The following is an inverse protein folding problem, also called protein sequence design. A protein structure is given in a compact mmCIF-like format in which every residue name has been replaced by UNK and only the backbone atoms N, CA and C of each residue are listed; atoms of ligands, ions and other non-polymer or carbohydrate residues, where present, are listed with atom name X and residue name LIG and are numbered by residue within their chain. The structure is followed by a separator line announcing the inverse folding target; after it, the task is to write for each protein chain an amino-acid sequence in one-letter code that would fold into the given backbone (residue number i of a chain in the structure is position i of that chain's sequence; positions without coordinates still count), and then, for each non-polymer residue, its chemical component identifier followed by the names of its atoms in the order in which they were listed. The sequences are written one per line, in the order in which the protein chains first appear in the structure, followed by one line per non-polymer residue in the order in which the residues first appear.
data_IF_621473236944
#
_entry.id   IF_621473236944
#
_cell.length_a   1.000
_cell.length_b   1.000
_cell.length_c   1.000
_cell.angle_alpha   90.00
_cell.angle_beta   90.00
_cell.angle_gamma   90.00
#
_symmetry.space_group_name_H-M   'P 1'
#
loop_
_entity.id
_entity.type
_entity.pdbx_description
1 polymer ?
#
# COMPACT_ATOMS: atom_id res chain seq x y z
N UNK A 1 -7.92 7.68 37.18
CA UNK A 1 -9.13 7.92 36.67
C UNK A 1 -9.51 6.32 36.72
N UNK A 2 -9.54 5.89 35.44
CA UNK A 2 -10.31 4.57 35.42
C UNK A 2 -10.84 3.45 36.57
N UNK A 3 -9.62 3.32 37.59
CA UNK A 3 -9.27 2.33 38.78
C UNK A 3 -10.13 3.08 39.61
N UNK A 4 -10.19 4.65 39.81
CA UNK A 4 -11.50 5.49 41.03
C UNK A 4 -12.80 5.20 40.07
N UNK A 5 -12.64 5.18 39.15
CA UNK A 5 -14.11 5.19 38.41
C UNK A 5 -14.65 3.89 38.51
N UNK A 6 -14.23 2.52 38.34
CA UNK A 6 -14.75 1.51 38.54
C UNK A 6 -14.81 1.02 40.33
N UNK A 7 -14.03 1.93 40.76
CA UNK A 7 -13.91 1.72 42.60
C UNK A 7 -15.68 1.96 42.63
N UNK A 8 -15.53 3.55 42.71
CA UNK A 8 -16.55 4.22 42.52
C UNK A 8 -18.15 3.32 42.21
N UNK A 9 -18.25 2.80 41.13
CA UNK A 9 -19.31 1.90 40.34
C UNK A 9 -19.59 0.59 41.10
N UNK A 10 -18.36 0.48 41.75
CA UNK A 10 -18.55 -1.10 42.27
C UNK A 10 -19.16 -0.84 43.85
N UNK A 11 -18.82 0.15 44.52
CA UNK A 11 -18.94 0.67 45.88
C UNK A 11 -20.74 0.99 45.36
N UNK A 12 -20.75 1.77 43.97
CA UNK A 12 -22.40 2.16 44.04
C UNK A 12 -23.51 0.74 43.62
N UNK A 13 -22.96 -0.37 42.98
CA UNK A 13 -23.89 -1.45 42.78
C UNK A 13 -23.80 -2.76 44.18
N UNK A 14 -22.70 -2.47 44.70
CA UNK A 14 -22.81 -3.47 46.06
C UNK A 14 -21.96 -2.93 47.09
N UNK A 15 -23.14 -1.96 47.95
CA UNK A 15 -22.24 -1.29 49.18
C UNK A 15 -21.48 -1.93 50.60
N UNK A 16 -21.56 -3.44 50.07
CA UNK A 16 -21.08 -4.10 51.19
C UNK A 16 -19.34 -4.27 50.71
N UNK A 17 -19.11 -4.27 49.56
CA UNK A 17 -17.46 -3.76 49.22
C UNK A 17 -16.83 -2.95 49.84
N UNK A 18 -15.70 -3.19 50.77
CA UNK A 18 -14.59 -2.41 51.53
C UNK A 18 -13.91 -2.00 50.60
N UNK A 19 -12.57 -1.59 50.61
CA UNK A 19 -11.64 -0.64 50.07
C UNK A 19 -10.32 -1.20 51.54
N UNK A 20 -9.59 -2.21 51.13
CA UNK A 20 -8.99 -2.76 52.11
C UNK A 20 -7.57 -2.11 51.84
N UNK A 21 -6.89 -1.32 50.81
CA UNK A 21 -5.44 -0.88 50.96
C UNK A 21 -5.35 0.10 50.11
N UNK A 22 -4.71 0.77 50.23
CA UNK A 22 -4.20 2.17 49.68
C UNK A 22 -4.08 2.01 47.69
N UNK A 23 -3.78 2.51 46.67
CA UNK A 23 -3.99 1.96 45.58
C UNK A 23 -2.28 2.52 45.21
N UNK A 24 -1.78 1.45 44.67
CA UNK A 24 -0.32 1.73 44.09
C UNK A 24 -0.40 1.93 43.10
N UNK A 25 0.53 3.37 42.69
CA UNK A 25 0.61 3.87 41.03
C UNK A 25 2.14 4.48 41.25
N UNK A 26 2.70 3.13 39.70
CA UNK A 26 4.15 4.03 39.79
C UNK A 26 4.11 4.30 38.16
N UNK A 27 4.31 5.46 38.37
CA UNK A 27 4.42 6.84 37.46
C UNK A 27 5.48 6.69 36.51
N UNK A 28 6.28 5.73 36.20
CA UNK A 28 7.47 5.62 35.46
C UNK A 28 7.98 6.47 34.28
N UNK A 29 7.03 7.29 33.30
CA UNK A 29 7.02 7.99 32.42
C UNK A 29 6.43 9.22 32.45
N UNK A 30 7.08 10.30 32.86
CA UNK A 30 6.40 11.62 33.05
C UNK A 30 6.07 12.44 31.41
N UNK A 31 4.90 13.13 31.25
CA UNK A 31 4.49 14.09 29.96
C UNK A 31 4.91 14.98 30.17
N UNK A 32 5.39 15.87 29.57
CA UNK A 32 5.69 17.13 29.50
C UNK A 32 4.09 17.58 28.98
N UNK A 33 4.27 18.99 29.57
CA UNK A 33 3.09 19.70 29.62
C UNK A 33 3.14 20.78 28.03
N UNK A 34 1.94 20.44 27.46
CA UNK A 34 2.15 20.72 25.72
C UNK A 34 1.16 22.16 25.52
N UNK A 35 1.80 23.13 25.05
CA UNK A 35 1.04 24.61 24.94
C UNK A 35 1.08 24.77 23.47
N UNK A 36 0.11 25.09 22.79
CA UNK A 36 -0.22 25.25 21.56
C UNK A 36 -0.99 26.43 21.15
N UNK A 37 0.63 27.45 20.33
CA UNK A 37 0.27 28.95 20.12
C UNK A 37 -0.19 28.89 18.47
N UNK A 38 -1.10 29.44 18.45
CA UNK A 38 -2.06 30.19 17.00
C UNK A 38 -2.32 31.43 16.97
N UNK A 39 -2.50 31.92 15.90
CA UNK A 39 -3.06 32.55 15.53
C UNK A 39 -4.56 32.54 14.91
N UNK A 40 -5.70 34.18 14.80
CA UNK A 40 -6.68 33.93 14.32
C UNK A 40 -6.43 33.81 12.59
N UNK A 41 -5.84 34.56 12.02
CA UNK A 41 -4.89 34.16 10.83
C UNK A 41 -5.01 32.14 10.22
N UNK A 42 -4.37 31.59 11.45
CA UNK A 42 -4.25 30.28 11.16
C UNK A 42 -5.36 29.69 11.05
N UNK A 43 -6.52 30.33 11.88
CA UNK A 43 -7.43 29.66 11.60
C UNK A 43 -8.41 29.36 10.51
N UNK A 44 -8.53 30.78 9.89
CA UNK A 44 -9.20 31.18 8.89
C UNK A 44 -8.88 30.44 7.56
N UNK A 45 -7.73 30.85 7.57
CA UNK A 45 -6.77 29.99 6.67
C UNK A 45 -7.37 28.38 6.28
N UNK A 46 -7.37 27.59 7.34
CA UNK A 46 -6.86 26.24 7.59
C UNK A 46 -8.67 26.07 7.41
N UNK A 47 -9.57 26.45 8.46
CA UNK A 47 -11.05 26.59 7.63
C UNK A 47 -11.64 27.02 6.77
N UNK A 48 -11.18 28.32 5.88
CA UNK A 48 -11.97 28.89 5.07
C UNK A 48 -13.29 30.17 5.73
N UNK A 49 -13.12 29.88 6.85
CA UNK A 49 -14.18 30.77 7.63
C UNK A 49 -13.65 31.51 8.65
N UNK A 50 -14.94 32.57 8.96
CA UNK A 50 -14.73 33.30 10.15
C UNK A 50 -14.84 32.81 11.16
N UNK A 51 -14.40 32.13 12.47
CA UNK A 51 -14.73 31.65 13.59
C UNK A 51 -14.71 32.71 14.46
N UNK A 52 -16.00 33.64 14.96
CA UNK A 52 -15.37 34.45 16.39
C UNK A 52 -14.30 34.05 17.43
N UNK A 53 -13.33 35.12 17.48
CA UNK A 53 -12.54 34.94 18.91
C UNK A 53 -13.34 33.88 20.44
N UNK A 54 -14.35 34.50 20.11
CA UNK A 54 -15.32 33.73 21.93
C UNK A 54 -15.51 32.29 21.37
N UNK A 55 -16.02 31.97 20.63
CA UNK A 55 -16.30 30.57 19.86
C UNK A 55 -15.48 29.87 19.49
N UNK A 56 -14.09 29.88 19.21
CA UNK A 56 -12.81 29.32 19.40
C UNK A 56 -12.09 29.35 21.04
N UNK A 57 -12.71 30.76 21.80
CA UNK A 57 -12.21 30.10 23.53
C UNK A 57 -13.35 29.50 23.89
N UNK A 58 -14.66 29.57 24.05
CA UNK A 58 -15.75 28.56 24.56
C UNK A 58 -15.70 27.19 23.96
N UNK A 59 -14.96 27.04 23.13
CA UNK A 59 -15.37 25.67 22.65
C UNK A 59 -13.98 24.66 22.78
N UNK A 60 -12.64 25.44 22.97
CA UNK A 60 -11.34 24.72 23.43
C UNK A 60 -11.85 24.69 25.37
N UNK A 61 -11.96 25.48 25.70
CA UNK A 61 -12.58 25.39 26.65
C UNK A 61 -13.59 24.56 27.61
N UNK A 62 -14.63 24.00 26.90
CA UNK A 62 -15.62 23.05 27.00
C UNK A 62 -15.31 21.46 26.76
N UNK A 63 -14.01 21.42 26.02
CA UNK A 63 -13.14 20.37 25.22
C UNK A 63 -11.86 20.49 26.39
N UNK A 64 -12.14 21.39 27.81
CA UNK A 64 -10.99 21.13 28.74
C UNK A 64 -9.76 21.24 28.48
N UNK A 65 -9.16 22.11 27.46
CA UNK A 65 -7.90 23.07 26.66
C UNK A 65 -7.83 24.48 27.59
N UNK A 66 -7.50 24.80 28.76
CA UNK A 66 -7.91 26.11 29.05
C UNK A 66 -6.79 27.57 28.53
N UNK A 67 -8.04 27.70 27.50
CA UNK A 67 -7.26 28.74 25.93
C UNK A 67 -7.34 29.81 26.82
N UNK A 68 -6.03 30.39 26.12
CA UNK A 68 -5.79 32.09 26.66
C UNK A 68 -5.75 33.10 24.97
N UNK A 69 -5.92 34.23 25.00
CA UNK A 69 -5.84 35.07 24.38
C UNK A 69 -5.36 36.21 24.68
N UNK A 70 -4.23 36.44 23.58
CA UNK A 70 -2.78 37.59 24.43
C UNK A 70 -2.58 38.10 23.05
N UNK A 71 -2.55 39.78 22.63
CA UNK A 71 -2.03 40.26 21.43
C UNK A 71 -2.48 39.09 20.53
N UNK A 72 -3.63 38.94 19.94
CA UNK A 72 -3.80 38.20 18.69
C UNK A 72 -3.32 36.87 18.76
N UNK A 73 -2.72 36.49 19.62
CA UNK A 73 -2.54 35.06 19.88
C UNK A 73 -3.16 33.78 20.99
N UNK A 74 -3.81 32.97 20.23
CA UNK A 74 -4.44 32.42 21.32
C UNK A 74 -3.31 30.69 21.80
N UNK A 75 -3.70 30.54 23.10
CA UNK A 75 -2.74 29.68 23.85
C UNK A 75 -3.61 28.46 23.92
N UNK A 76 -2.96 27.48 23.56
CA UNK A 76 -3.90 26.21 24.31
C UNK A 76 -3.34 25.57 25.12
N UNK A 77 -3.78 25.55 26.14
CA UNK A 77 -3.17 24.59 27.04
C UNK A 77 -3.80 22.88 27.61
N UNK A 78 -2.55 22.07 26.39
CA UNK A 78 -3.31 20.61 26.41
C UNK A 78 -3.74 19.92 27.37
N UNK A 79 -4.54 19.42 27.59
CA UNK A 79 -5.06 18.75 29.15
C UNK A 79 -4.31 16.98 28.48
N UNK A 80 -3.80 16.91 30.21
CA UNK A 80 -3.09 15.45 30.46
C UNK A 80 -3.81 14.70 29.27
N UNK A 81 -4.88 14.22 28.94
CA UNK A 81 -5.42 12.87 28.62
C UNK A 81 -5.30 13.35 27.23
N UNK A 82 -4.93 14.40 26.75
CA UNK A 82 -5.12 14.61 25.29
C UNK A 82 -3.63 14.64 24.54
N UNK A 83 -2.79 14.90 25.90
CA UNK A 83 -1.29 15.08 25.56
C UNK A 83 -0.47 13.91 25.26
N UNK A 84 -1.34 12.48 25.22
CA UNK A 84 -0.15 11.13 24.87
C UNK A 84 -0.67 10.75 23.72
N UNK A 85 -0.22 11.60 22.42
CA UNK A 85 -0.28 11.59 20.90
C UNK A 85 -1.31 11.55 20.09
N UNK A 86 -2.17 12.40 20.77
CA UNK A 86 -3.98 13.31 20.59
C UNK A 86 -3.35 14.35 19.78
N UNK A 87 -3.51 15.28 20.73
CA UNK A 87 -3.62 16.92 20.22
C UNK A 87 -1.76 16.71 21.16
N UNK A 88 -1.01 17.74 19.58
CA UNK A 88 0.41 18.23 19.96
C UNK A 88 0.47 19.17 19.00
N UNK A 89 -0.11 19.20 18.06
CA UNK A 89 0.23 20.40 16.79
C UNK A 89 -1.07 21.57 16.42
N UNK A 90 -0.85 22.17 16.05
CA UNK A 90 -1.89 23.40 15.73
C UNK A 90 -2.90 22.90 14.62
N UNK A 91 -3.09 21.78 13.77
CA UNK A 91 -3.80 21.33 13.19
C UNK A 91 -5.04 20.38 14.20
N UNK A 92 -4.46 19.54 15.16
CA UNK A 92 -5.36 19.10 16.02
C UNK A 92 -5.80 20.13 16.70
N UNK A 93 -5.80 21.66 16.99
CA UNK A 93 -6.56 22.78 17.61
C UNK A 93 -7.55 22.63 16.60
N UNK A 94 -7.26 22.92 15.53
CA UNK A 94 -8.26 23.37 14.11
C UNK A 94 -9.17 22.21 13.95
N UNK A 95 -9.04 20.62 14.27
CA UNK A 95 -9.64 19.90 14.09
C UNK A 95 -10.84 19.83 15.36
N UNK A 96 -10.60 19.96 16.61
CA UNK A 96 -10.95 19.97 17.72
C UNK A 96 -12.18 21.57 17.30
N UNK A 97 -11.50 22.89 16.94
CA UNK A 97 -12.69 24.01 16.91
C UNK A 97 -13.47 23.38 15.58
N UNK A 98 -13.28 22.56 14.46
CA UNK A 98 -14.20 22.52 13.36
C UNK A 98 -15.23 21.77 13.60
N UNK A 99 -14.86 20.72 14.41
CA UNK A 99 -15.18 19.32 15.15
C UNK A 99 -16.75 19.40 15.58
N UNK A 100 -16.36 20.78 16.62
CA UNK A 100 -17.40 21.42 17.44
C UNK A 100 -18.11 21.92 16.75
N UNK A 101 -17.75 22.90 15.65
CA UNK A 101 -18.38 23.63 14.97
C UNK A 101 -19.76 23.61 13.95
N UNK A 102 -19.23 21.92 13.43
CA UNK A 102 -19.97 21.00 13.03
C UNK A 102 -19.57 21.48 11.50
N UNK A 103 -18.97 20.54 10.43
CA UNK A 103 -18.63 19.92 9.46
C UNK A 103 -19.58 19.83 8.17
N UNK A 104 -20.94 19.61 8.40
CA UNK A 104 -22.03 20.68 7.83
C UNK A 104 -22.89 22.37 7.69
N UNK A 105 -21.77 22.48 8.02
CA UNK A 105 -22.01 24.41 8.57
C UNK A 105 -20.89 24.96 7.79
N UNK A 106 -19.93 23.82 7.06
CA UNK A 106 -18.94 24.59 6.36
C UNK A 106 -19.60 24.73 4.70
N UNK A 107 -19.72 26.09 4.39
CA UNK A 107 -20.55 26.36 2.97
C UNK A 107 -19.30 25.01 1.56
N UNK A 108 -19.32 24.28 1.06
CA UNK A 108 -19.16 23.82 -0.47
C UNK A 108 -18.36 24.90 -1.18
N UNK A 109 -17.26 25.02 -1.13
CA UNK A 109 -16.63 25.85 -2.22
C UNK A 109 -15.89 24.97 -3.57
N UNK A 110 -15.85 25.39 -4.58
CA UNK A 110 -15.12 24.94 -5.64
C UNK A 110 -13.79 25.20 -5.93
N UNK A 111 -12.70 24.99 -5.58
CA UNK A 111 -11.10 25.17 -5.70
C UNK A 111 -10.79 25.61 -6.92
N UNK A 112 -10.46 26.96 -7.37
CA UNK A 112 -10.30 27.43 -8.47
C UNK A 112 -8.78 27.32 -8.58
N UNK A 113 -8.32 26.47 -9.70
CA UNK A 113 -7.06 25.99 -10.08
C UNK A 113 -6.52 26.69 -11.66
N UNK A 114 -5.81 27.26 -12.14
CA UNK A 114 -5.00 27.49 -13.24
C UNK A 114 -5.01 25.82 -13.84
N UNK A 115 -5.82 25.86 -14.81
CA UNK A 115 -5.33 24.77 -15.89
C UNK A 115 -3.97 24.32 -16.18
N UNK A 116 -3.31 24.16 -16.10
CA UNK A 116 -1.63 23.55 -16.81
C UNK A 116 -1.59 22.38 -17.39
N UNK A 117 -1.12 22.52 -18.34
CA UNK A 117 -0.99 20.92 -19.06
C UNK A 117 0.43 20.05 -18.21
N UNK A 118 -0.33 19.09 -17.94
CA UNK A 118 0.35 18.03 -17.27
C UNK A 118 1.65 17.53 -18.37
N UNK A 119 3.45 17.69 -18.20
CA UNK A 119 3.89 16.59 -18.74
C UNK A 119 4.01 15.44 -17.75
N UNK A 120 3.60 14.23 -18.69
CA UNK A 120 4.39 13.03 -18.11
C UNK A 120 5.25 12.73 -18.14
N UNK A 121 6.04 12.11 -17.48
CA UNK A 121 7.12 11.11 -17.28
C UNK A 121 7.83 10.22 -18.56
N UNK A 122 8.87 10.20 -19.22
CA UNK A 122 8.84 9.04 -20.10
C UNK A 122 8.39 7.82 -19.41
N UNK A 123 8.43 7.53 -18.22
CA UNK A 123 8.65 5.93 -17.61
C UNK A 123 6.35 5.81 -17.65
N UNK A 124 6.06 6.80 -17.63
CA UNK A 124 4.57 6.75 -17.63
C UNK A 124 4.31 6.41 -19.11
N UNK A 125 4.90 7.06 -19.85
CA UNK A 125 4.83 7.20 -21.30
C UNK A 125 5.00 5.57 -21.67
N UNK A 126 5.96 5.44 -21.53
CA UNK A 126 6.43 3.21 -21.88
C UNK A 126 5.41 2.66 -20.94
N UNK A 127 4.89 2.81 -19.71
CA UNK A 127 3.96 1.78 -19.21
C UNK A 127 2.34 1.97 -20.15
N UNK A 128 2.15 3.34 -20.11
CA UNK A 128 1.11 3.52 -20.94
C UNK A 128 1.08 2.82 -22.39
N UNK A 129 1.84 2.83 -22.83
CA UNK A 129 2.05 2.22 -24.98
C UNK A 129 2.29 0.92 -24.78
N UNK A 130 2.85 0.23 -23.59
CA UNK A 130 2.76 -0.95 -22.68
C UNK A 130 1.56 -1.71 -22.91
N UNK A 131 0.70 -1.05 -21.87
CA UNK A 131 -0.75 -0.97 -21.95
C UNK A 131 -1.42 -1.59 -23.05
N UNK A 132 -1.50 -0.10 -23.47
CA UNK A 132 -2.64 -0.15 -24.94
C UNK A 132 -2.21 -1.37 -25.52
N UNK A 133 -1.21 -1.16 -26.34
CA UNK A 133 -0.59 -2.20 -26.84
C UNK A 133 -1.04 -3.55 -26.33
N UNK A 134 -1.11 -4.51 -25.24
CA UNK A 134 -1.30 -5.59 -24.45
C UNK A 134 -2.72 -6.01 -24.72
N UNK A 135 -3.35 -4.67 -24.29
CA UNK A 135 -5.07 -4.59 -24.22
C UNK A 135 -5.85 -4.59 -25.50
N UNK A 136 -5.07 -3.75 -26.43
CA UNK A 136 -5.61 -3.60 -28.04
C UNK A 136 -5.24 -4.24 -28.90
N UNK A 137 -4.18 -4.84 -28.76
CA UNK A 137 -3.70 -5.53 -29.64
C UNK A 137 -3.51 -7.04 -29.81
N UNK A 138 -3.02 -7.20 -27.97
CA UNK A 138 -3.23 -8.69 -27.99
C UNK A 138 -4.65 -9.21 -27.00
N UNK A 139 -5.40 -8.46 -27.00
CA UNK A 139 -6.63 -8.63 -26.06
C UNK A 139 -6.03 -9.11 -24.52
N UNK A 140 -5.39 -8.47 -24.14
CA UNK A 140 -4.93 -9.05 -22.29
C UNK A 140 -5.65 -8.59 -21.53
N UNK A 141 -5.66 -8.72 -20.90
CA UNK A 141 -6.65 -8.51 -19.41
C UNK A 141 -5.34 -7.95 -18.21
N UNK A 142 -5.57 -6.25 -18.17
CA UNK A 142 -4.74 -5.98 -17.19
C UNK A 142 -5.20 -6.14 -15.64
N UNK A 143 -3.87 -6.93 -14.70
CA UNK A 143 -4.26 -7.26 -13.32
C UNK A 143 -3.80 -6.13 -12.63
N UNK A 144 -4.07 -5.79 -11.00
CA UNK A 144 -3.84 -5.38 -10.23
C UNK A 144 -3.50 -6.31 -8.75
N UNK A 145 -1.90 -6.21 -8.53
CA UNK A 145 -1.55 -7.30 -7.34
C UNK A 145 -1.21 -6.17 -6.54
N UNK A 146 -1.04 -6.58 -4.61
CA UNK A 146 -0.02 -6.03 -4.11
C UNK A 146 0.90 -6.53 -4.27
N UNK A 147 1.93 -5.64 -3.12
CA UNK A 147 3.62 -5.82 -3.38
C UNK A 147 3.63 -7.31 -2.12
N UNK A 148 2.98 -7.28 -1.56
CA UNK A 148 3.15 -8.32 -0.40
C UNK A 148 2.39 -9.60 -0.81
N UNK A 149 2.64 -10.45 -0.61
CA UNK A 149 2.62 -12.01 -1.03
C UNK A 149 2.29 -13.25 0.21
N UNK A 150 1.72 -14.30 0.26
CA UNK A 150 1.04 -15.16 1.05
C UNK A 150 1.99 -15.87 0.72
N UNK A 151 3.00 -16.09 1.98
CA UNK A 151 3.92 -17.18 2.16
C UNK A 151 3.65 -18.53 1.89
N UNK A 152 2.76 -19.04 2.32
CA UNK A 152 2.02 -20.23 2.18
C UNK A 152 2.19 -20.48 0.70
N UNK A 153 1.34 -19.70 -0.53
CA UNK A 153 0.93 -19.80 -1.76
C UNK A 153 2.44 -19.80 -1.93
N UNK A 154 3.49 -19.66 -1.86
CA UNK A 154 4.61 -19.06 -2.27
C UNK A 154 5.54 -20.66 -2.04
N UNK A 155 4.95 -21.10 -0.76
CA UNK A 155 5.86 -22.55 0.03
C UNK A 155 4.88 -23.78 -1.27
N UNK A 156 3.37 -23.42 -1.16
CA UNK A 156 2.32 -24.65 -2.27
C UNK A 156 3.25 -24.60 -3.08
N UNK A 157 3.51 -23.69 -4.09
CA UNK A 157 4.22 -23.29 -5.36
C UNK A 157 5.77 -23.75 -5.76
N UNK A 158 6.14 -24.00 -4.39
CA UNK A 158 7.95 -24.38 -3.86
C UNK A 158 9.07 -23.34 -4.56
N UNK A 159 8.23 -22.38 -4.23
CA UNK A 159 9.63 -21.00 -4.49
C UNK A 159 9.77 -20.41 -3.52
N UNK A 160 11.50 -20.60 -3.26
CA UNK A 160 11.62 -19.71 -2.01
C UNK A 160 11.85 -18.38 -1.81
N UNK A 161 11.51 -17.90 -0.29
CA UNK A 161 11.52 -16.82 -0.03
C UNK A 161 12.03 -16.48 1.19
N UNK A 162 13.41 -17.14 1.37
CA UNK A 162 14.46 -16.65 2.64
C UNK A 162 14.62 -15.54 2.40
N UNK A 163 15.02 -14.69 1.35
CA UNK A 163 15.86 -13.73 0.74
C UNK A 163 14.46 -12.44 0.59
N UNK A 164 13.52 -12.53 0.96
CA UNK A 164 12.57 -11.95 0.78
C UNK A 164 12.51 -10.70 1.90
N UNK A 165 12.75 -9.37 1.51
CA UNK A 165 12.13 -8.24 2.61
C UNK A 165 11.00 -8.71 3.52
N UNK A 166 10.60 -8.87 4.64
CA UNK A 166 9.22 -8.70 5.38
C UNK A 166 9.32 -7.85 6.46
N UNK A 167 7.77 -8.04 5.90
CA UNK A 167 7.24 -6.73 6.86
C UNK A 167 6.65 -7.22 8.78
N UNK A 168 7.53 -6.12 9.80
CA UNK A 168 7.33 -6.25 10.70
C UNK A 168 5.93 -6.39 11.15
N UNK A 169 4.92 -5.39 10.66
CA UNK A 169 4.01 -6.01 11.92
C UNK A 169 3.11 -5.51 10.54
N UNK A 170 2.67 -6.77 10.01
CA UNK A 170 1.80 -7.38 8.86
C UNK A 170 0.20 -7.39 9.59
N UNK A 171 -0.57 -7.04 8.72
CA UNK A 171 -1.86 -6.59 9.46
C UNK A 171 -2.60 -8.54 9.22
N UNK A 172 -2.09 -8.90 8.31
CA UNK A 172 -2.45 -10.64 8.45
C UNK A 172 -1.80 -11.30 8.28
N UNK A 173 -1.14 -12.79 9.04
CA UNK A 173 -0.18 -13.44 8.52
C UNK A 173 0.03 -13.64 7.64
N UNK A 174 -0.73 -13.97 6.94
CA UNK A 174 -0.24 -14.04 5.20
C UNK A 174 0.35 -13.20 4.07
N UNK A 175 0.42 -12.18 4.49
CA UNK A 175 0.80 -11.06 3.97
C UNK A 175 2.57 -10.27 4.12
N UNK A 176 3.13 -11.32 5.09
CA UNK A 176 4.47 -10.71 5.68
C UNK A 176 5.48 -10.46 4.62
N UNK A 177 5.50 -10.90 3.59
CA UNK A 177 6.57 -10.53 2.42
C UNK A 177 6.35 -10.49 1.91
N UNK A 178 7.27 -9.51 1.16
CA UNK A 178 7.43 -8.64 -0.55
C UNK A 178 8.07 -9.34 -1.25
N UNK A 179 7.15 -9.22 -2.62
CA UNK A 179 7.59 -10.20 -3.86
C UNK A 179 9.01 -9.46 -4.24
N UNK A 180 9.84 -10.44 -4.91
CA UNK A 180 11.15 -10.44 -5.89
C UNK A 180 10.67 -10.84 -7.33
N UNK A 181 9.60 -11.38 -7.58
CA UNK A 181 9.40 -11.41 -8.78
C UNK A 181 7.75 -11.57 -9.37
N UNK A 182 7.07 -11.03 -10.56
CA UNK A 182 6.32 -11.28 -10.57
C UNK A 182 5.52 -12.51 -11.12
N UNK A 183 6.37 -13.64 -10.92
CA UNK A 183 6.04 -14.77 -11.27
C UNK A 183 4.96 -15.54 -10.61
N UNK A 184 5.35 -15.59 -9.41
CA UNK A 184 4.32 -16.24 -8.61
C UNK A 184 2.72 -15.54 -8.52
N UNK A 185 2.87 -14.00 -8.73
CA UNK A 185 1.42 -13.47 -8.50
C UNK A 185 1.03 -13.72 -10.32
N UNK A 186 1.58 -14.31 -11.19
CA UNK A 186 0.76 -14.14 -12.22
C UNK A 186 0.60 -15.69 -12.52
N UNK A 187 1.36 -16.49 -11.52
CA UNK A 187 0.92 -18.05 -11.92
C UNK A 187 -0.77 -18.11 -11.02
N UNK A 188 -0.90 -17.44 -9.96
CA UNK A 188 -1.97 -17.37 -8.84
C UNK A 188 -3.14 -16.53 -9.73
N UNK A 189 -3.16 -15.81 -10.53
CA UNK A 189 -3.88 -15.42 -11.37
C UNK A 189 -4.50 -16.25 -12.34
N UNK A 190 -3.74 -16.99 -13.57
CA UNK A 190 -4.04 -17.94 -14.07
C UNK A 190 -5.04 -19.19 -13.29
N UNK A 191 -4.55 -19.29 -12.31
CA UNK A 191 -4.73 -20.59 -11.31
C UNK A 191 -5.99 -20.35 -11.02
N UNK A 192 -6.56 -19.10 -10.31
CA UNK A 192 -8.15 -18.43 -9.51
C UNK A 192 -8.86 -18.48 -10.98
N UNK A 193 -8.41 -17.84 -12.28
CA UNK A 193 -9.40 -17.70 -13.42
C UNK A 193 -9.55 -18.76 -14.53
N UNK A 194 -8.16 -20.16 -14.63
CA UNK A 194 -8.53 -20.85 -15.43
C UNK A 194 -10.02 -22.04 -15.62
N UNK A 195 -10.29 -21.90 -14.50
CA UNK A 195 -12.30 -22.23 -14.61
C UNK A 195 -13.03 -21.58 -15.19
N UNK A 196 -12.76 -20.22 -15.74
CA UNK A 196 -13.50 -19.31 -15.70
C UNK A 196 -13.73 -19.16 -17.88
N UNK A 197 -12.47 -19.44 -18.35
CA UNK A 197 -11.57 -19.02 -19.69
C UNK A 197 -10.86 -20.44 -19.86
N UNK A 198 -11.23 -20.31 -21.39
CA UNK A 198 -10.26 -21.43 -22.02
C UNK A 198 -8.93 -20.73 -22.46
N UNK A 199 -8.95 -19.77 -22.61
CA UNK A 199 -7.80 -19.24 -23.49
C UNK A 199 -8.04 -17.45 -22.78
N UNK A 200 -6.60 -17.26 -22.15
CA UNK A 200 -7.09 -15.84 -21.72
C UNK A 200 -5.39 -15.34 -21.23
N UNK A 201 -4.91 -14.20 -21.62
CA UNK A 201 -3.46 -13.27 -21.50
C UNK A 201 -4.03 -12.58 -20.02
N UNK A 202 -3.48 -12.57 -19.02
CA UNK A 202 -2.98 -11.45 -17.95
C UNK A 202 -1.85 -10.64 -17.74
N UNK A 203 -1.77 -9.87 -17.40
CA UNK A 203 -0.22 -8.51 -17.31
C UNK A 203 -0.14 -7.79 -16.14
N UNK A 204 0.98 -7.36 -15.86
CA UNK A 204 0.87 -6.13 -14.40
C UNK A 204 1.69 -6.06 -14.85
N UNK A 205 2.35 -3.92 -14.96
CA UNK A 205 3.24 -3.38 -14.36
C UNK A 205 3.37 -3.22 -13.09
N UNK A 206 4.10 -3.68 -12.62
CA UNK A 206 4.47 -3.38 -11.00
C UNK A 206 5.76 -3.47 -10.32
N UNK A 207 5.62 -3.18 -9.01
CA UNK A 207 7.29 -3.21 -8.53
C UNK A 207 7.47 -4.62 -8.05
N UNK A 208 8.79 -4.90 -7.79
CA UNK A 208 9.34 -5.93 -7.07
C UNK A 208 10.47 -5.34 -6.03
N UNK A 209 10.35 -6.38 -4.80
CA UNK A 209 11.49 -5.95 -4.00
C UNK A 209 12.77 -6.79 -4.19
N UNK A 210 14.27 -6.16 -4.57
CA UNK A 210 15.15 -7.24 -4.05
C UNK A 210 16.20 -7.31 -3.18
N UNK A 211 15.68 -6.51 -2.08
CA UNK A 211 16.14 -6.19 -0.79
C UNK A 211 16.39 -4.86 0.04
N UNK A 212 16.76 -4.76 0.68
CA UNK A 212 17.04 -3.29 1.09
C UNK A 212 18.13 -2.84 0.78
N UNK A 213 18.42 -1.18 0.58
CA UNK A 213 19.59 -0.39 -0.03
C UNK A 213 20.60 -0.25 1.60
N UNK A 214 21.56 0.60 1.47
CA UNK A 214 22.41 1.05 2.49
C UNK A 214 21.72 1.60 3.27
N UNK A 215 20.67 2.49 2.61
CA UNK A 215 19.87 3.52 3.33
C UNK A 215 18.79 3.25 4.26
N UNK A 216 18.47 1.70 4.36
CA UNK A 216 17.41 0.89 4.84
C UNK A 216 16.23 0.77 4.33
N UNK A 217 16.01 1.76 3.16
CA UNK A 217 15.11 1.63 1.88
C UNK A 217 15.33 0.63 1.12
N UNK A 218 13.40 0.29 1.07
CA UNK A 218 13.47 -0.89 -0.16
C UNK A 218 14.47 -0.64 -1.90
N UNK A 219 15.06 -1.73 -1.87
CA UNK A 219 15.48 -2.04 -3.09
C UNK A 219 14.06 -1.94 -4.35
N UNK A 220 13.66 -1.07 -5.13
CA UNK A 220 12.52 -1.50 -5.61
C UNK A 220 12.55 -1.54 -7.57
N UNK A 221 12.39 -2.42 -8.05
CA UNK A 221 12.00 -2.29 -9.60
C UNK A 221 10.60 -2.30 -10.21
N UNK A 222 10.82 -2.11 -11.31
CA UNK A 222 9.41 -1.87 -11.92
C UNK A 222 9.42 -3.28 -13.01
N UNK A 223 8.94 -4.09 -12.89
CA UNK A 223 8.63 -5.23 -13.72
C UNK A 223 7.15 -5.14 -14.71
N UNK A 224 7.49 -5.52 -15.66
CA UNK A 224 6.45 -6.01 -16.25
C UNK A 224 6.15 -7.71 -16.37
N UNK A 225 5.04 -8.31 -15.77
CA UNK A 225 4.94 -9.24 -15.35
C UNK A 225 3.82 -10.31 -16.71
N UNK A 226 3.88 -11.24 -17.51
CA UNK A 226 2.84 -11.59 -18.23
C UNK A 226 2.63 -13.02 -18.14
N UNK A 227 1.56 -13.27 -18.07
CA UNK A 227 1.00 -14.72 -18.06
C UNK A 227 -0.20 -15.01 -19.70
N UNK A 228 0.28 -16.00 -19.86
CA UNK A 228 -0.37 -17.14 -21.15
C UNK A 228 -0.98 -17.74 -20.50
N UNK A 229 -2.08 -18.15 -21.14
CA UNK A 229 -3.20 -19.46 -20.53
C UNK A 229 -3.97 -19.85 -21.94
N UNK A 230 -3.85 -21.33 -21.88
CA UNK A 230 -4.54 -21.98 -23.04
C UNK A 230 -4.84 -23.41 -22.44
N UNK A 231 -6.22 -24.03 -23.26
CA UNK A 231 -6.82 -25.33 -22.98
C UNK A 231 -6.45 -26.16 -24.28
N UNK A 232 -6.31 -25.24 -25.45
CA UNK A 232 -6.73 -25.50 -26.93
C UNK A 232 -5.26 -25.65 -27.61
N UNK A 233 -3.89 -24.54 -27.02
CA UNK A 233 -3.05 -24.35 -27.47
C UNK A 233 -1.87 -24.89 -27.32
N UNK A 234 -0.80 -25.56 -28.26
CA UNK A 234 0.27 -26.24 -27.66
C UNK A 234 1.30 -25.37 -27.02
N UNK A 235 2.12 -25.92 -25.83
CA UNK A 235 2.90 -24.88 -25.13
C UNK A 235 3.70 -24.22 -25.96
N UNK A 236 4.15 -24.65 -27.07
CA UNK A 236 5.07 -24.25 -28.21
C UNK A 236 4.12 -23.08 -28.98
N UNK A 237 3.00 -23.15 -29.09
CA UNK A 237 2.27 -22.07 -29.62
C UNK A 237 2.33 -20.69 -28.74
N UNK A 238 1.80 -21.32 -27.30
CA UNK A 238 2.02 -20.18 -26.40
C UNK A 238 3.56 -19.67 -26.25
N UNK A 239 4.66 -20.09 -25.87
CA UNK A 239 5.69 -19.84 -26.16
C UNK A 239 6.01 -18.88 -27.07
N UNK A 240 5.77 -18.97 -28.43
CA UNK A 240 6.09 -18.38 -29.67
C UNK A 240 5.42 -17.29 -29.53
N UNK A 241 4.21 -17.29 -28.96
CA UNK A 241 3.25 -16.29 -28.86
C UNK A 241 3.65 -14.98 -28.02
N UNK A 242 4.19 -15.19 -26.59
CA UNK A 242 4.99 -14.60 -25.40
C UNK A 242 5.98 -14.02 -26.37
N UNK A 243 7.14 -14.27 -27.05
CA UNK A 243 8.21 -14.52 -27.18
C UNK A 243 7.85 -12.60 -28.55
N UNK A 244 6.79 -12.96 -29.85
CA UNK A 244 6.48 -12.11 -30.69
C UNK A 244 5.41 -11.10 -29.82
N UNK A 245 5.22 -11.13 -28.72
CA UNK A 245 4.34 -10.00 -27.58
C UNK A 245 5.57 -9.23 -26.83
N UNK A 246 6.53 -9.83 -26.30
CA UNK A 246 8.00 -8.97 -25.96
C UNK A 246 8.71 -8.38 -27.21
N UNK A 247 8.51 -8.98 -28.38
CA UNK A 247 9.38 -8.45 -29.69
C UNK A 247 9.06 -7.22 -30.21
N UNK A 248 7.16 -7.42 -29.94
CA UNK A 248 6.82 -5.99 -30.39
C UNK A 248 6.63 -4.64 -29.46
N UNK A 249 6.55 -5.39 -28.17
CA UNK A 249 7.19 -3.93 -27.11
C UNK A 249 8.24 -3.57 -27.39
N UNK A 250 9.60 -4.32 -27.46
CA UNK A 250 10.38 -3.78 -27.80
C UNK A 250 10.61 -3.03 -29.29
N UNK A 251 9.75 -3.39 -30.11
CA UNK A 251 10.17 -2.65 -31.71
C UNK A 251 9.14 -1.47 -31.55
N UNK A 252 8.44 -1.20 -30.80
CA UNK A 252 7.32 -0.11 -30.78
C UNK A 252 7.86 0.77 -29.76
N UNK A 253 8.06 0.60 -28.59
CA UNK A 253 8.47 1.53 -27.37
C UNK A 253 9.82 1.95 -28.10
N UNK A 254 10.55 1.28 -28.22
CA UNK A 254 12.07 1.48 -28.24
C UNK A 254 12.81 1.49 -29.41
N UNK A 255 11.99 1.14 -30.66
CA UNK A 255 12.83 0.86 -31.98
C UNK A 255 13.75 0.28 -31.93
N UNK A 256 13.89 -0.67 -30.86
CA UNK A 256 14.53 -1.50 -30.92
C UNK A 256 14.52 -3.38 -31.05
N UNK A 257 15.67 -4.18 -30.92
CA UNK A 257 15.04 -5.46 -31.01
C UNK A 257 15.54 -6.76 -29.47
N UNK A 258 14.82 -6.92 -28.76
CA UNK A 258 15.23 -7.85 -28.24
C UNK A 258 16.01 -9.35 -28.12
N UNK A 259 16.86 -9.16 -28.03
CA UNK A 259 17.75 -11.35 -28.03
C UNK A 259 17.17 -11.98 -27.20
N UNK A 260 17.14 -13.12 -27.58
CA UNK A 260 16.64 -14.07 -27.08
C UNK A 260 17.38 -15.20 -27.12
N UNK A 261 18.13 -15.51 -26.00
CA UNK A 261 19.24 -16.51 -25.51
C UNK A 261 18.69 -17.72 -24.70
N UNK A 262 18.37 -18.98 -25.43
CA UNK A 262 18.08 -20.08 -24.77
C UNK A 262 19.52 -20.47 -23.01
N UNK A 263 18.20 -20.35 -22.37
CA UNK A 263 18.92 -20.53 -20.49
C UNK A 263 18.50 -21.75 -20.60
N UNK A 264 19.30 -22.05 -19.50
CA UNK A 264 18.87 -23.79 -18.57
C UNK A 264 17.79 -22.76 -17.42
N UNK A 265 17.31 -24.09 -16.68
CA UNK A 265 15.85 -23.43 -15.68
C UNK A 265 17.07 -22.96 -14.46
N UNK A 266 16.34 -21.86 -13.84
CA UNK A 266 17.35 -21.43 -12.49
C UNK A 266 16.32 -21.78 -11.64
N UNK A 267 15.47 -22.10 -11.65
CA UNK A 267 13.81 -22.47 -10.71
C UNK A 267 13.66 -23.65 -10.97
N UNK A 268 12.46 -24.28 -9.91
CA UNK A 268 12.29 -25.82 -9.88
C UNK A 268 10.35 -25.29 -10.73
N UNK A 269 10.47 -23.97 -10.54
CA UNK A 269 8.82 -23.70 -11.18
C UNK A 269 8.94 -22.86 -12.86
N UNK A 270 10.21 -23.12 -13.61
CA UNK A 270 10.83 -23.04 -15.21
C UNK A 270 11.18 -24.15 -15.46
N UNK A 271 10.00 -24.26 -16.85
CA UNK A 271 10.39 -25.52 -17.60
C UNK A 271 11.62 -25.90 -18.57
N UNK A 272 12.64 -27.14 -17.96
CA UNK A 272 14.07 -27.25 -17.93
C UNK A 272 14.72 -27.21 -19.13
N UNK A 273 13.53 -26.86 -20.47
CA UNK A 273 13.87 -26.48 -22.14
C UNK A 273 13.68 -25.74 -22.29
N UNK A 274 12.54 -24.68 -21.99
CA UNK A 274 12.03 -23.98 -22.61
C UNK A 274 11.67 -22.62 -21.78
N UNK A 275 12.80 -22.13 -21.46
CA UNK A 275 13.39 -21.08 -21.29
C UNK A 275 14.48 -20.63 -22.03
N UNK A 276 14.30 -19.17 -21.96
CA UNK A 276 15.41 -18.14 -22.76
C UNK A 276 15.19 -16.86 -21.67
N UNK A 277 16.59 -16.13 -21.69
CA UNK A 277 16.61 -15.07 -21.68
C UNK A 277 16.72 -13.51 -22.17
N UNK A 278 16.24 -12.84 -22.02
CA UNK A 278 15.77 -11.55 -22.83
C UNK A 278 16.76 -10.51 -22.53
N UNK A 279 17.48 -10.38 -23.61
CA UNK A 279 18.20 -8.54 -23.79
C UNK A 279 18.31 -8.09 -24.86
N UNK A 280 18.40 -6.20 -24.41
CA UNK A 280 18.47 -5.20 -24.68
C UNK A 280 19.84 -4.89 -24.63
N UNK A 281 20.60 -4.77 -25.62
CA UNK A 281 21.99 -4.40 -26.18
C UNK A 281 22.63 -4.42 -25.53
N UNK A 282 23.01 -6.26 -25.03
CA UNK A 282 24.10 -6.73 -24.38
C UNK A 282 23.32 -6.47 -22.95
N UNK A 283 21.89 -6.03 -22.14
CA UNK A 283 22.22 -5.60 -20.92
C UNK A 283 21.13 -6.79 -20.86
N UNK A 284 21.04 -7.48 -20.02
CA UNK A 284 19.71 -8.52 -19.66
C UNK A 284 18.94 -7.36 -19.03
N UNK A 285 17.17 -8.03 -18.96
CA UNK A 285 16.33 -7.67 -19.19
C UNK A 285 15.27 -8.35 -18.42
N UNK A 286 15.33 -9.69 -18.80
CA UNK A 286 14.13 -10.57 -17.99
C UNK A 286 14.40 -12.07 -18.80
N UNK A 287 13.14 -12.97 -18.65
CA UNK A 287 13.20 -14.19 -19.04
C UNK A 287 11.92 -14.01 -19.66
N UNK A 288 11.90 -15.04 -20.10
CA UNK A 288 10.43 -16.13 -20.97
C UNK A 288 10.51 -17.61 -20.24
N UNK A 289 9.33 -18.16 -19.99
CA UNK A 289 9.89 -19.53 -19.72
C UNK A 289 8.03 -20.21 -19.86
N UNK A 290 8.36 -21.49 -20.22
CA UNK A 290 6.56 -22.45 -19.84
C UNK A 290 7.30 -22.56 -18.19
N UNK A 291 6.21 -22.70 -17.91
CA UNK A 291 6.01 -22.82 -16.32
C UNK A 291 5.63 -24.41 -15.98
N UNK A 292 6.33 -25.15 -15.72
CA UNK A 292 6.90 -26.76 -15.59
C UNK A 292 5.83 -27.72 -14.52
N UNK A 293 5.33 -28.39 -15.28
CA UNK A 293 4.02 -29.07 -15.02
C UNK A 293 3.63 -29.95 -13.80
N UNK A 294 4.79 -29.93 -12.85
CA UNK A 294 4.32 -30.10 -11.63
C UNK A 294 3.39 -29.27 -10.83
N UNK A 295 3.81 -27.72 -11.39
CA UNK A 295 2.91 -26.43 -10.84
C UNK A 295 1.39 -26.41 -11.49
N UNK A 296 1.36 -27.06 -12.29
CA UNK A 296 -0.10 -27.07 -12.80
C UNK A 296 -1.19 -27.68 -12.30
N UNK A 297 -0.63 -28.55 -11.48
CA UNK A 297 -1.46 -29.89 -10.83
C UNK A 297 -1.42 -29.53 -10.02
N UNK A 298 -0.77 -28.90 -8.96
CA UNK A 298 -1.02 -28.26 -7.33
C UNK A 298 -2.39 -27.48 -7.07
N UNK A 299 -2.84 -26.84 -7.98
CA UNK A 299 -4.39 -26.33 -7.90
C UNK A 299 -5.66 -27.24 -8.05
N UNK A 300 -5.37 -28.25 -8.71
CA UNK A 300 -6.55 -28.96 -8.84
C UNK A 300 -7.01 -29.49 -7.30
N UNK A 301 -8.35 -29.17 -7.30
CA UNK A 301 -8.63 -29.75 -5.53
C UNK A 301 -8.71 -30.91 -5.77
N UNK A 302 -8.28 -31.85 -4.65
CA UNK A 302 -8.58 -33.16 -4.69
C UNK A 302 -10.25 -33.63 -4.50
N UNK A 303 -10.45 -34.06 -5.46
CA UNK A 303 -12.30 -34.47 -5.63
C UNK A 303 -12.39 -35.68 -4.58
#
# INVERSE_FOLDING_TARGET
VAIEHFMQLLTEIDPGVEIISSMTDVYVRHYDKIDITFDKKFVDRYTGIDISDEQILNTLSALGFAPTLENEVFTAHVPSWRATKDVTIKADIIEEITRVYGYDNFKITTTKAALAPVMRTAGNNDDRWTKDLLVQRYGMHEVHSYIWCDAKKYKDLNIEIEDNVRVINAMTPDHTVLRRSMVPTMITYVNENKAYANDFGVFEIARVINGLGEDGLCDEQKHLGIALYSRTKSEKDLYLGLRDIMASISKELKHRYFEFRIAEAKHNWQHPRNTAEIYLDGTYVGFITVVHLSLIHISEPTR
#
